data_IF_241519589165
#
_entry.id   IF_241519589165
#
_cell.length_a   1.000
_cell.length_b   1.000
_cell.length_c   1.000
_cell.angle_alpha   90.00
_cell.angle_beta   90.00
_cell.angle_gamma   90.00
#
_symmetry.space_group_name_H-M   'P 1'
#
loop_
_entity.id
_entity.type
_entity.pdbx_description
1 polymer ?
#
# COMPACT_ATOMS: atom_id res chain seq x y z
N UNK A 1 5.39 8.68 -10.22
CA UNK A 1 6.13 7.78 -10.08
C UNK A 1 6.35 6.71 -10.79
N UNK A 2 5.37 5.55 -10.43
CA UNK A 2 5.50 4.47 -11.35
C UNK A 2 3.98 4.57 -12.88
N UNK A 3 2.81 5.52 -12.63
CA UNK A 3 2.24 5.83 -13.61
C UNK A 3 2.92 6.10 -15.19
N UNK A 4 4.59 6.93 -14.46
CA UNK A 4 4.91 6.88 -15.94
C UNK A 4 6.16 6.19 -16.41
N UNK A 5 6.09 4.74 -15.91
CA UNK A 5 7.25 3.50 -16.73
C UNK A 5 6.54 3.11 -17.73
N UNK A 6 7.33 2.98 -18.56
CA UNK A 6 7.52 2.41 -19.83
C UNK A 6 6.87 1.70 -20.13
N UNK A 7 6.59 0.29 -19.57
CA UNK A 7 5.66 -0.84 -19.85
C UNK A 7 4.61 -1.37 -18.43
N UNK A 8 3.85 -1.87 -18.38
CA UNK A 8 3.15 -2.62 -17.98
C UNK A 8 3.64 -3.51 -17.17
N UNK A 9 4.89 -3.96 -17.34
CA UNK A 9 5.25 -5.04 -16.42
C UNK A 9 6.27 -4.06 -15.28
N UNK A 10 6.84 -2.72 -15.75
CA UNK A 10 7.45 -1.92 -14.28
C UNK A 10 6.50 -1.53 -14.05
N UNK A 11 5.41 -1.22 -14.32
CA UNK A 11 4.37 -0.23 -13.80
C UNK A 11 4.05 -1.65 -12.82
N UNK A 12 3.66 -2.90 -12.87
CA UNK A 12 3.17 -3.75 -11.89
C UNK A 12 4.13 -4.23 -11.20
N UNK A 13 5.67 -3.99 -11.45
CA UNK A 13 6.47 -3.92 -10.02
C UNK A 13 6.58 -2.74 -9.27
N UNK A 14 6.45 -1.59 -9.73
CA UNK A 14 6.43 -0.94 -8.64
C UNK A 14 5.14 -0.51 -7.80
N UNK A 15 4.06 -1.48 -8.89
CA UNK A 15 2.46 -1.30 -7.34
C UNK A 15 3.17 -2.37 -6.10
N UNK A 16 3.73 -3.42 -6.69
CA UNK A 16 4.15 -4.47 -5.64
C UNK A 16 5.40 -3.67 -4.91
N UNK A 17 5.95 -2.88 -4.95
CA UNK A 17 6.97 -1.99 -3.86
C UNK A 17 5.93 -1.51 -3.48
N UNK A 18 4.80 -0.33 -3.73
CA UNK A 18 3.60 0.09 -3.07
C UNK A 18 2.85 -0.43 -2.19
N UNK A 19 2.55 -1.63 -2.41
CA UNK A 19 2.19 -2.28 -1.62
C UNK A 19 3.33 -2.92 -0.43
N UNK A 20 4.33 -3.44 -0.51
CA UNK A 20 5.50 -3.31 0.04
C UNK A 20 5.28 -2.03 1.64
N UNK A 21 5.28 -1.13 0.41
CA UNK A 21 5.64 0.13 1.67
C UNK A 21 4.46 0.24 2.41
N UNK A 22 3.35 -0.07 2.17
CA UNK A 22 2.09 0.13 2.68
C UNK A 22 2.21 -0.75 3.65
N UNK A 23 2.84 -2.03 3.70
CA UNK A 23 2.59 -3.17 4.73
C UNK A 23 3.47 -2.41 5.76
N UNK A 24 4.79 -2.04 5.57
CA UNK A 24 5.94 -1.49 6.09
C UNK A 24 4.69 -0.21 7.55
N UNK A 25 4.06 0.86 6.85
CA UNK A 25 3.47 1.49 7.44
C UNK A 25 2.87 1.49 8.27
N UNK A 26 1.58 -0.09 8.13
CA UNK A 26 0.92 -0.32 9.17
C UNK A 26 1.28 -1.07 10.28
N UNK A 27 2.68 -1.68 10.13
CA UNK A 27 3.41 -2.14 10.81
C UNK A 27 4.01 -1.30 11.91
N UNK A 28 4.42 -0.02 11.40
CA UNK A 28 5.11 1.38 11.71
C UNK A 28 3.72 1.77 12.96
N UNK A 29 2.51 1.56 12.97
CA UNK A 29 1.32 2.50 13.23
C UNK A 29 1.07 1.19 14.18
N UNK A 30 1.01 -0.05 13.69
CA UNK A 30 0.83 -0.80 15.32
C UNK A 30 1.33 -0.87 16.10
N UNK A 31 3.02 -0.47 15.67
CA UNK A 31 4.20 -0.27 17.10
C UNK A 31 3.69 0.77 17.72
N UNK A 32 3.51 2.15 16.83
CA UNK A 32 3.44 3.45 17.39
C UNK A 32 2.26 3.17 18.86
N UNK A 33 1.12 2.21 18.30
CA UNK A 33 0.35 1.96 19.06
C UNK A 33 0.60 1.74 20.09
N UNK A 34 1.15 0.64 20.08
CA UNK A 34 1.80 -0.01 21.67
C UNK A 34 2.85 0.69 22.02
N UNK A 35 3.19 1.27 21.94
CA UNK A 35 4.04 2.56 22.58
C UNK A 35 3.43 3.97 22.70
N UNK A 36 1.99 3.59 23.20
CA UNK A 36 0.55 4.43 23.51
C UNK A 36 0.74 6.13 22.54
N UNK A 37 1.44 6.06 21.26
CA UNK A 37 1.28 7.03 20.93
C UNK A 37 0.06 6.65 20.29
N UNK A 38 -0.62 8.25 19.73
CA UNK A 38 -1.98 8.65 19.33
C UNK A 38 -1.95 8.43 17.66
N UNK A 39 -2.78 7.05 17.76
CA UNK A 39 -3.17 6.87 16.28
C UNK A 39 -4.35 6.78 16.29
N UNK A 40 -5.06 7.19 14.88
CA UNK A 40 -6.44 7.37 14.63
C UNK A 40 -6.86 5.97 13.97
N UNK A 41 -7.88 5.67 14.45
CA UNK A 41 -8.31 3.93 13.70
C UNK A 41 -8.58 4.07 12.65
N UNK A 42 -9.12 5.42 11.68
CA UNK A 42 -9.65 5.71 11.04
C UNK A 42 -8.10 5.54 9.65
N UNK A 43 -7.11 5.55 10.39
CA UNK A 43 -5.76 5.19 9.74
C UNK A 43 -5.78 3.64 9.03
N UNK A 44 -6.28 2.67 10.22
CA UNK A 44 -6.07 1.63 9.42
C UNK A 44 -7.31 0.97 8.48
N UNK A 45 -8.81 2.17 8.29
CA UNK A 45 -9.25 1.60 7.42
C UNK A 45 -8.97 1.80 5.79
N UNK A 46 -8.39 3.45 6.31
CA UNK A 46 -7.38 4.04 5.49
C UNK A 46 -6.62 2.88 4.36
N UNK A 47 -5.81 2.64 5.12
CA UNK A 47 -4.80 1.51 5.16
C UNK A 47 -5.14 -0.01 4.38
N UNK A 48 -6.25 -0.21 4.87
CA UNK A 48 -7.07 -1.57 3.99
C UNK A 48 -8.14 -0.77 2.99
N UNK A 49 -8.69 0.21 2.63
CA UNK A 49 -9.04 0.61 1.24
C UNK A 49 -8.02 0.23 0.54
N UNK A 50 -6.61 1.20 0.75
CA UNK A 50 -5.68 1.47 -0.12
C UNK A 50 -4.78 -0.08 -0.83
N UNK A 51 -4.83 -0.62 0.20
CA UNK A 51 -4.18 -1.86 -0.08
C UNK A 51 -5.60 -2.97 -0.99
N UNK A 52 -6.49 -3.05 -1.30
CA UNK A 52 -7.64 -3.25 -1.85
C UNK A 52 -7.54 -2.29 -3.31
N UNK A 53 -7.50 -1.42 -3.41
CA UNK A 53 -7.09 -0.59 -4.76
C UNK A 53 -6.35 -1.22 -5.43
N UNK A 54 -4.79 -1.27 -4.80
CA UNK A 54 -2.95 -1.71 -5.18
C UNK A 54 -3.60 -3.20 -5.78
N UNK A 55 -4.15 -4.28 -4.84
CA UNK A 55 -4.17 -5.41 -5.62
C UNK A 55 -5.65 -5.45 -6.29
N UNK A 56 -6.15 -4.72 -6.24
CA UNK A 56 -7.44 -5.05 -7.54
C UNK A 56 -6.57 -3.86 -9.03
N UNK A 57 -5.80 -2.93 -8.87
CA UNK A 57 -5.19 -2.80 -9.97
C UNK A 57 -4.08 -3.46 -10.54
N UNK A 58 -2.95 -3.68 -9.64
CA UNK A 58 -2.25 -5.10 -10.05
C UNK A 58 -3.02 -6.63 -10.72
N UNK A 59 -3.98 -6.92 -10.76
CA UNK A 59 -4.93 -7.72 -10.79
C UNK A 59 -5.33 -7.21 -12.49
N UNK A 60 -6.13 -6.33 -12.21
CA UNK A 60 -6.43 -5.87 -13.72
C UNK A 60 -5.49 -5.74 -14.70
N UNK A 61 -4.40 -5.36 -14.12
CA UNK A 61 -2.59 -5.06 -14.91
C UNK A 61 -2.93 -6.06 -15.93
N UNK A 62 -3.08 -7.19 -15.03
CA UNK A 62 -2.06 -8.83 -15.47
C UNK A 62 -3.50 -9.56 -16.48
N UNK A 63 -4.20 -9.57 -16.84
CA UNK A 63 -5.10 -9.35 -17.54
C UNK A 63 -4.57 -8.91 -18.77
#
# INVERSE_FOLDING_TARGET
EGAARSTRKEFIQFLHVALGSLAEAETQLILARRLDYQVEDTIFNNIENIRRMLLGLIRFLRK
#
